data_IF_509692141629
#
_entry.id   IF_509692141629
#
_cell.length_a   1.000
_cell.length_b   1.000
_cell.length_c   1.000
_cell.angle_alpha   90.00
_cell.angle_beta   90.00
_cell.angle_gamma   90.00
#
_symmetry.space_group_name_H-M   'P 1'
#
loop_
_entity.id
_entity.type
_entity.pdbx_description
1 polymer ?
#
# COMPACT_ATOMS: atom_id res chain seq x y z
N UNK A 1 17.67 8.26 -8.78
CA UNK A 1 17.43 8.96 -7.86
C UNK A 1 17.00 8.09 -6.58
N UNK A 2 18.55 8.26 -5.70
CA UNK A 2 18.25 7.91 -4.33
C UNK A 2 16.90 8.01 -3.69
N UNK A 3 16.53 6.92 -2.43
CA UNK A 3 15.20 7.24 -1.99
C UNK A 3 15.48 7.77 -0.28
N UNK A 4 14.40 8.67 -0.09
CA UNK A 4 14.14 9.75 0.52
C UNK A 4 13.41 9.89 2.05
N UNK A 5 13.98 10.33 3.06
CA UNK A 5 13.33 10.45 3.63
C UNK A 5 12.89 12.21 3.95
N UNK A 6 11.34 12.49 3.65
CA UNK A 6 10.92 13.48 3.84
C UNK A 6 10.43 14.38 4.99
N UNK A 7 10.28 15.35 5.86
CA UNK A 7 9.72 15.96 6.50
C UNK A 7 8.18 16.50 6.78
N UNK A 8 7.69 15.73 7.40
CA UNK A 8 6.30 15.91 7.55
C UNK A 8 5.71 17.27 8.45
N UNK A 9 7.12 16.97 9.14
CA UNK A 9 6.22 18.12 10.46
C UNK A 9 8.07 18.86 10.63
N UNK A 10 7.51 20.07 11.13
CA UNK A 10 8.65 21.23 12.10
C UNK A 10 9.31 20.61 13.41
N UNK A 11 8.11 19.82 13.85
CA UNK A 11 8.62 19.15 15.68
C UNK A 11 9.67 18.80 15.62
N UNK A 12 10.07 18.65 16.92
CA UNK A 12 11.35 18.22 17.81
C UNK A 12 11.78 16.88 17.70
N UNK A 13 12.34 16.40 17.10
CA UNK A 13 12.64 14.97 16.64
C UNK A 13 13.22 14.27 17.75
N UNK A 14 13.17 14.32 19.02
CA UNK A 14 14.16 14.00 19.90
C UNK A 14 13.43 12.44 20.75
N UNK A 15 12.39 11.91 20.59
CA UNK A 15 11.70 10.70 21.53
C UNK A 15 11.38 9.88 20.40
N UNK A 16 10.01 10.16 19.60
CA UNK A 16 9.31 9.36 18.48
C UNK A 16 9.80 9.92 16.94
N UNK A 17 9.48 8.72 16.47
CA UNK A 17 9.55 8.76 15.02
C UNK A 17 8.51 8.05 13.85
N UNK A 18 7.19 8.67 13.63
CA UNK A 18 6.65 7.97 12.57
C UNK A 18 7.21 7.88 11.34
N UNK A 19 7.24 7.07 10.76
CA UNK A 19 7.48 6.66 9.40
C UNK A 19 6.13 6.58 7.90
N UNK A 20 6.00 7.45 6.83
CA UNK A 20 4.92 6.45 6.19
C UNK A 20 5.79 6.36 5.12
N UNK A 21 5.41 4.56 4.77
CA UNK A 21 5.62 3.98 3.40
C UNK A 21 4.74 3.98 2.65
N UNK A 22 5.09 4.52 1.59
CA UNK A 22 3.42 4.98 0.30
C UNK A 22 3.92 3.32 -0.43
N UNK A 23 3.03 3.09 -1.35
CA UNK A 23 2.87 1.55 -2.31
C UNK A 23 3.16 2.32 -3.32
N UNK A 24 2.20 1.35 -4.51
CA UNK A 24 2.40 1.67 -5.94
C UNK A 24 2.16 3.05 -6.14
N UNK A 25 3.23 3.32 -7.79
CA UNK A 25 3.24 4.32 -8.24
C UNK A 25 3.70 6.30 -7.31
N UNK A 26 4.08 5.77 -6.56
CA UNK A 26 5.19 5.98 -5.59
C UNK A 26 6.71 6.82 -6.49
N UNK A 27 5.84 8.07 -7.02
CA UNK A 27 7.61 8.30 -7.57
C UNK A 27 7.88 10.03 -7.59
N UNK A 28 8.86 10.78 -7.30
CA UNK A 28 8.77 12.42 -7.34
C UNK A 28 8.04 13.04 -6.09
N UNK A 29 7.77 11.74 -5.02
CA UNK A 29 7.14 12.40 -3.87
C UNK A 29 7.44 13.94 -3.41
N UNK A 30 6.40 14.30 -3.06
CA UNK A 30 6.34 16.06 -2.45
C UNK A 30 5.71 15.78 -0.90
N UNK A 31 5.70 15.98 0.31
CA UNK A 31 5.39 16.39 1.72
C UNK A 31 3.78 16.34 0.98
N UNK A 32 3.41 17.07 0.12
CA UNK A 32 2.10 17.56 -0.82
C UNK A 32 1.44 15.96 -0.74
N UNK A 33 1.52 15.06 -1.28
CA UNK A 33 1.84 13.93 -1.51
C UNK A 33 1.54 12.87 -0.18
N UNK A 34 1.93 13.16 1.07
CA UNK A 34 1.62 12.73 2.43
C UNK A 34 0.54 13.30 2.80
N UNK A 35 -0.12 14.49 2.67
CA UNK A 35 -1.26 15.71 3.07
C UNK A 35 -2.28 14.76 3.99
N UNK A 36 -2.77 13.81 3.17
CA UNK A 36 -3.70 12.96 3.70
C UNK A 36 -3.75 12.34 5.17
N UNK A 37 -1.91 11.67 4.91
CA UNK A 37 -1.51 10.71 5.94
C UNK A 37 -1.37 11.75 7.10
N UNK A 38 -0.44 12.79 6.84
CA UNK A 38 -0.18 13.82 7.68
C UNK A 38 -1.55 14.22 8.82
N UNK A 39 -2.92 14.79 8.09
CA UNK A 39 -4.11 14.75 8.69
C UNK A 39 -4.68 13.72 9.48
N UNK A 40 -4.35 12.28 9.17
CA UNK A 40 -4.43 11.49 9.97
C UNK A 40 -3.28 11.27 11.71
N UNK A 41 -2.12 11.84 10.98
CA UNK A 41 -1.14 12.11 12.16
C UNK A 41 -1.40 12.61 12.99
N UNK A 42 -2.24 13.72 12.70
CA UNK A 42 -2.30 14.89 13.13
C UNK A 42 -3.57 14.61 14.13
N UNK A 43 -4.58 13.97 14.14
CA UNK A 43 -5.51 13.59 14.53
C UNK A 43 -5.44 12.77 15.77
N UNK A 44 -3.99 11.67 15.15
CA UNK A 44 -3.63 10.62 16.19
C UNK A 44 -2.61 10.99 17.30
N UNK A 45 -1.84 12.39 16.78
CA UNK A 45 -1.04 13.13 17.82
C UNK A 45 -2.20 13.99 19.09
N UNK A 46 -3.54 14.33 18.17
CA UNK A 46 -4.50 14.80 19.51
C UNK A 46 -5.32 13.98 20.13
N UNK A 47 -5.64 12.86 19.58
CA UNK A 47 -6.76 12.08 20.32
C UNK A 47 -5.65 10.47 20.85
N UNK A 48 -4.40 10.18 20.58
CA UNK A 48 -3.62 9.18 21.33
C UNK A 48 -2.24 9.53 21.62
N UNK A 49 -1.96 10.65 21.67
CA UNK A 49 -0.86 10.77 22.18
C UNK A 49 0.37 10.64 21.56
N UNK A 50 0.23 10.43 19.62
CA UNK A 50 1.68 9.86 19.25
C UNK A 50 2.39 11.03 19.54
N UNK A 51 3.95 10.80 18.84
CA UNK A 51 4.59 12.03 18.70
C UNK A 51 4.54 12.99 17.45
N UNK A 52 4.68 14.49 17.26
CA UNK A 52 3.99 15.07 16.48
C UNK A 52 5.39 15.25 15.31
N UNK A 53 6.54 14.32 15.36
CA UNK A 53 7.48 14.05 14.18
C UNK A 53 7.31 13.06 13.30
N UNK A 54 7.11 13.07 12.04
CA UNK A 54 6.78 12.35 11.16
C UNK A 54 7.51 12.34 9.86
N UNK A 55 7.56 11.42 9.32
CA UNK A 55 8.55 11.55 7.95
C UNK A 55 7.70 10.76 6.95
N UNK A 56 8.10 11.22 6.03
CA UNK A 56 7.09 10.60 4.63
C UNK A 56 8.83 9.94 3.79
N UNK A 57 8.57 8.33 3.43
CA UNK A 57 9.65 7.48 2.88
C UNK A 57 8.83 7.69 1.04
N UNK A 58 9.91 8.10 0.36
CA UNK A 58 9.99 8.22 -0.83
C UNK A 58 11.10 7.01 -1.66
N UNK A 59 10.29 5.95 -2.42
CA UNK A 59 11.49 4.91 -3.08
C UNK A 59 10.40 4.91 -4.76
N UNK A 60 11.13 5.05 -5.57
CA UNK A 60 10.99 4.63 -6.88
C UNK A 60 9.93 3.18 -7.11
N UNK A 61 8.35 3.13 -6.85
CA UNK A 61 7.82 2.40 -7.16
C UNK A 61 7.00 2.08 -9.08
N UNK A 62 7.73 3.05 -9.28
CA UNK A 62 6.92 3.05 -10.89
C UNK A 62 6.67 3.80 -11.76
N UNK A 63 6.14 4.16 -12.85
CA UNK A 63 5.06 5.03 -13.79
C UNK A 63 3.97 4.53 -14.29
N UNK A 64 3.17 4.93 -13.92
CA UNK A 64 1.76 4.14 -14.69
C UNK A 64 2.25 4.74 -15.89
N UNK A 65 2.75 4.53 -17.27
CA UNK A 65 2.16 4.97 -18.43
C UNK A 65 1.17 5.60 -18.50
N UNK A 66 1.14 6.96 -18.90
CA UNK A 66 -0.55 7.49 -19.45
C UNK A 66 -0.69 6.55 -20.48
N UNK A 67 -2.04 6.42 -20.38
CA UNK A 67 -2.73 5.54 -21.82
C UNK A 67 -2.83 6.55 -22.62
N UNK A 68 -1.75 6.42 -23.56
CA UNK A 68 -2.23 7.35 -25.12
C UNK A 68 -3.04 5.92 -25.63
N UNK A 69 -3.79 5.51 -24.93
CA UNK A 69 -4.96 5.38 -26.33
C UNK A 69 -4.73 6.21 -27.55
N UNK A 70 -4.87 5.63 -28.63
CA UNK A 70 -4.67 6.29 -29.60
C UNK A 70 -5.96 6.36 -29.62
N UNK A 71 -6.72 8.38 -29.49
CA UNK A 71 -8.04 8.29 -29.54
C UNK A 71 -8.36 8.40 -31.14
N UNK A 72 -7.66 8.68 -32.11
CA UNK A 72 -7.64 8.67 -33.24
C UNK A 72 -8.28 6.85 -34.02
N UNK A 73 -7.63 6.01 -33.09
CA UNK A 73 -8.26 4.55 -33.19
C UNK A 73 -9.33 4.15 -32.64
N UNK A 74 -9.29 4.73 -31.99
CA UNK A 74 -11.11 4.33 -31.07
C UNK A 74 -12.10 5.18 -31.79
N UNK A 75 -12.57 6.68 -32.27
CA UNK A 75 -12.83 7.12 -32.80
C UNK A 75 -12.95 6.79 -34.36
N UNK A 76 -12.07 6.30 -34.97
CA UNK A 76 -12.58 5.53 -36.37
C UNK A 76 -13.08 4.39 -36.62
N UNK A 77 -12.51 3.74 -35.22
CA UNK A 77 -13.08 2.54 -35.01
C UNK A 77 -15.10 2.45 -34.63
N UNK A 78 -15.46 3.37 -33.64
CA UNK A 78 -16.47 3.52 -33.07
C UNK A 78 -17.31 4.64 -34.48
N UNK A 79 -16.78 5.27 -35.60
CA UNK A 79 -17.00 5.53 -36.76
C UNK A 79 -17.86 4.09 -37.84
N UNK A 80 -16.73 3.57 -37.97
CA UNK A 80 -17.14 2.65 -38.86
C UNK A 80 -17.85 1.13 -38.32
N UNK A 81 -18.03 1.05 -36.99
CA UNK A 81 -19.22 0.04 -36.22
C UNK A 81 -20.45 1.29 -36.14
N UNK A 82 -20.48 2.57 -35.90
CA UNK A 82 -21.47 3.09 -36.11
C UNK A 82 -21.88 2.86 -37.71
N UNK A 83 -21.41 3.29 -38.36
CA UNK A 83 -21.59 3.22 -40.24
C UNK A 83 -21.65 1.57 -40.29
N UNK A 84 -21.42 0.78 -39.83
CA UNK A 84 -21.91 -0.57 -39.99
C UNK A 84 -23.41 -0.95 -39.51
N UNK A 85 -23.68 -0.57 -38.16
CA UNK A 85 -24.69 -0.90 -37.32
C UNK A 85 -25.77 -0.07 -38.53
N UNK A 86 -25.50 0.91 -38.77
CA UNK A 86 -26.48 1.91 -39.97
C UNK A 86 -26.95 1.10 -41.05
N UNK A 87 -25.72 0.32 -41.73
CA UNK A 87 -26.24 -0.51 -42.70
C UNK A 87 -26.72 -1.70 -42.57
N UNK A 88 -26.21 -2.58 -41.53
CA UNK A 88 -26.44 -4.00 -41.10
C UNK A 88 -27.37 -3.85 -39.88
N UNK A 89 -29.01 -4.80 -40.31
CA UNK A 89 -29.31 -4.88 -38.86
C UNK A 89 -29.41 -6.03 -38.12
N UNK A 90 -28.24 -6.45 -38.09
CA UNK A 90 -27.21 -7.59 -37.65
C UNK A 90 -26.79 -7.21 -36.21
N UNK A 91 -27.15 -8.56 -35.55
CA UNK A 91 -26.31 -8.38 -33.78
C UNK A 91 -25.07 -8.42 -33.75
N UNK A 92 -24.08 -8.88 -34.91
CA UNK A 92 -23.21 -8.95 -35.35
C UNK A 92 -21.77 -8.06 -34.64
N UNK A 93 -22.53 -6.26 -34.57
CA UNK A 93 -21.90 -5.53 -34.25
C UNK A 93 -21.36 -5.31 -32.76
N UNK A 94 -22.46 -5.55 -31.98
CA UNK A 94 -22.27 -5.55 -30.49
C UNK A 94 -21.52 -6.52 -30.11
N UNK A 95 -21.56 -7.78 -30.38
CA UNK A 95 -20.45 -9.03 -30.20
C UNK A 95 -18.73 -8.09 -30.64
N UNK A 96 -18.77 -7.43 -31.88
CA UNK A 96 -17.41 -6.87 -31.76
C UNK A 96 -16.69 -5.80 -31.17
N UNK A 97 -17.77 -4.97 -31.26
CA UNK A 97 -17.74 -3.85 -30.06
C UNK A 97 -17.37 -4.28 -28.79
N UNK A 98 -18.05 -5.09 -28.13
CA UNK A 98 -17.48 -5.95 -26.71
C UNK A 98 -16.56 -6.62 -27.06
N UNK A 99 -15.90 -7.42 -27.81
CA UNK A 99 -14.53 -7.86 -28.35
C UNK A 99 -13.86 -6.94 -28.14
N UNK A 100 -13.73 -5.75 -28.60
CA UNK A 100 -12.92 -4.66 -28.65
C UNK A 100 -12.59 -4.36 -27.09
N UNK A 101 -13.35 -4.08 -26.38
CA UNK A 101 -13.65 -3.51 -25.00
C UNK A 101 -12.86 -4.36 -24.16
N UNK A 102 -13.16 -6.17 -24.46
CA UNK A 102 -12.67 -6.81 -24.12
C UNK A 102 -11.18 -7.27 -24.11
N UNK A 103 -10.57 -6.88 -25.43
CA UNK A 103 -9.22 -6.86 -25.68
C UNK A 103 -8.44 -5.21 -24.96
N UNK A 104 -9.20 -4.73 -25.20
CA UNK A 104 -8.47 -3.23 -24.60
C UNK A 104 -8.60 -3.56 -23.04
N UNK A 105 -9.29 -3.79 -22.61
CA UNK A 105 -9.31 -4.82 -21.01
C UNK A 105 -8.37 -5.61 -20.78
N UNK A 106 -8.08 -6.29 -21.15
CA UNK A 106 -7.28 -7.44 -20.84
C UNK A 106 -5.78 -7.00 -21.35
N UNK A 107 -5.75 -5.78 -22.32
CA UNK A 107 -4.34 -5.45 -22.62
C UNK A 107 -4.02 -3.75 -21.60
N UNK A 108 -5.06 -4.01 -21.16
CA UNK A 108 -4.95 -2.89 -19.74
C UNK A 108 -4.26 -3.40 -18.22
N UNK A 109 -5.34 -4.72 -18.53
CA UNK A 109 -5.14 -5.79 -17.26
C UNK A 109 -3.54 -6.19 -17.20
N UNK A 110 -3.11 -6.49 -18.37
CA UNK A 110 -1.77 -7.37 -18.49
C UNK A 110 -0.74 -6.24 -18.65
N UNK A 111 -0.55 -4.66 -18.94
CA UNK A 111 0.11 -3.88 -18.31
C UNK A 111 0.47 -3.40 -17.20
N UNK A 112 -1.12 -3.18 -16.36
CA UNK A 112 -1.32 -3.22 -15.51
C UNK A 112 -0.34 -4.23 -13.93
N UNK A 113 -0.73 -5.71 -14.77
CA UNK A 113 0.11 -6.45 -14.09
C UNK A 113 1.21 -7.06 -14.36
N UNK A 114 1.74 -6.61 -15.10
CA UNK A 114 3.38 -6.52 -15.52
C UNK A 114 4.19 -4.94 -15.15
N UNK A 115 3.49 -4.16 -14.64
CA UNK A 115 3.84 -3.17 -13.65
C UNK A 115 3.80 -3.18 -12.44
N UNK A 116 2.79 -4.50 -12.02
CA UNK A 116 3.07 -4.09 -10.52
C UNK A 116 3.72 -5.72 -10.22
N UNK A 117 4.17 -6.51 -10.71
CA UNK A 117 5.02 -7.35 -10.81
C UNK A 117 6.52 -6.61 -11.02
N UNK A 118 7.06 -5.92 -11.50
CA UNK A 118 8.31 -5.04 -11.87
C UNK A 118 7.90 -4.41 -10.22
N UNK A 119 6.89 -3.96 -10.10
CA UNK A 119 7.24 -2.70 -8.62
C UNK A 119 7.28 -3.42 -7.21
N UNK A 120 6.52 -4.82 -7.29
CA UNK A 120 6.96 -6.44 -6.27
C UNK A 120 8.49 -6.46 -6.22
N UNK A 121 9.17 -6.83 -7.27
CA UNK A 121 10.07 -6.58 -7.20
C UNK A 121 11.35 -5.69 -6.93
N UNK A 122 10.82 -4.34 -7.42
CA UNK A 122 10.98 -3.45 -7.10
C UNK A 122 11.86 -3.23 -5.27
N UNK A 123 10.39 -2.99 -4.54
CA UNK A 123 9.76 -3.37 -3.29
C UNK A 123 10.88 -4.15 -2.66
N UNK A 124 10.75 -5.42 -2.67
CA UNK A 124 11.85 -6.44 -2.35
C UNK A 124 13.18 -6.44 -2.96
N UNK A 125 13.50 -5.49 -3.89
CA UNK A 125 14.93 -5.01 -4.18
C UNK A 125 15.47 -3.89 -3.56
N UNK A 126 15.17 -3.04 -2.77
CA UNK A 126 14.64 -1.45 -2.10
C UNK A 126 14.29 -2.24 -0.29
N UNK A 127 14.65 -3.19 -0.17
CA UNK A 127 13.98 -3.54 1.15
C UNK A 127 15.52 -3.14 2.24
N UNK A 128 16.66 -3.25 1.29
CA UNK A 128 17.97 -3.00 2.14
C UNK A 128 18.06 -1.92 2.68
N UNK A 129 17.47 -0.64 1.65
CA UNK A 129 17.80 0.49 1.57
C UNK A 129 16.62 1.08 2.72
N UNK A 130 15.81 1.03 2.90
CA UNK A 130 14.37 0.86 3.94
C UNK A 130 14.88 0.54 5.33
N UNK A 131 15.90 -0.86 5.35
CA UNK A 131 16.13 -1.19 6.75
C UNK A 131 17.82 -0.51 7.04
N UNK A 132 18.47 -0.08 6.37
CA UNK A 132 19.46 0.85 6.56
C UNK A 132 19.00 1.91 7.21
N UNK A 133 17.72 2.82 6.49
CA UNK A 133 16.94 3.97 7.12
C UNK A 133 16.35 3.70 8.87
N UNK A 134 15.84 2.51 8.70
CA UNK A 134 15.13 2.38 9.92
C UNK A 134 16.15 1.85 11.17
N UNK A 135 17.12 1.15 10.47
CA UNK A 135 18.61 1.00 11.88
C UNK A 135 19.07 2.88 12.18
N UNK A 136 19.08 3.45 11.08
CA UNK A 136 19.52 4.75 11.68
C UNK A 136 18.64 5.80 12.45
N UNK A 137 17.48 5.68 12.13
CA UNK A 137 16.20 6.10 13.07
C UNK A 137 16.16 5.44 14.10
N UNK A 138 16.17 4.33 14.52
CA UNK A 138 16.51 3.42 15.65
C UNK A 138 17.12 3.76 16.61
N UNK A 139 18.36 4.28 15.94
CA UNK A 139 19.36 4.60 16.61
C UNK A 139 19.38 6.08 17.38
N UNK A 140 18.19 7.19 16.67
CA UNK A 140 18.62 8.08 16.76
C UNK A 140 17.11 8.56 17.66
N UNK A 141 16.50 7.53 17.63
CA UNK A 141 15.23 8.26 18.65
C UNK A 141 14.67 6.79 19.60
N UNK A 142 13.85 7.00 21.09
CA UNK A 142 13.54 5.91 21.94
C UNK A 142 13.01 5.29 21.32
N UNK A 143 11.57 5.55 20.17
CA UNK A 143 10.77 4.88 19.73
C UNK A 143 10.67 4.90 18.01
N UNK A 144 10.74 3.87 17.16
CA UNK A 144 10.49 3.47 15.97
C UNK A 144 9.21 3.52 15.48
N UNK A 145 7.83 4.17 14.77
CA UNK A 145 6.53 3.39 14.39
C UNK A 145 6.98 3.81 12.46
N UNK A 146 6.40 2.65 12.06
CA UNK A 146 5.97 2.63 10.58
C UNK A 146 4.82 2.43 10.44
N UNK A 147 4.58 2.97 9.07
CA UNK A 147 3.16 3.08 8.55
C UNK A 147 3.81 2.97 7.20
N UNK A 148 3.06 1.81 7.04
CA UNK A 148 2.94 1.02 5.25
C UNK A 148 1.70 0.96 4.60
N UNK A 149 1.31 1.43 3.42
CA UNK A 149 0.58 0.86 2.62
C UNK A 149 0.74 0.71 0.89
N UNK A 150 0.14 -0.60 0.83
CA UNK A 150 -0.22 -1.47 -0.45
C UNK A 150 0.60 -2.43 -0.49
N UNK A 151 2.30 -2.01 -1.65
CA UNK A 151 2.96 -2.71 -2.10
C UNK A 151 4.16 -1.99 -1.24
N UNK A 152 4.08 -0.81 -0.07
CA UNK A 152 4.98 -0.49 0.83
C UNK A 152 4.98 -1.43 2.22
N UNK A 153 3.74 -2.15 1.71
CA UNK A 153 3.77 -2.80 3.47
C UNK A 153 4.80 -4.79 3.24
N UNK A 154 4.97 -4.72 1.61
CA UNK A 154 5.92 -5.61 1.26
C UNK A 154 7.09 -5.00 1.77
N UNK A 155 7.91 -4.05 1.12
CA UNK A 155 9.29 -3.15 1.44
C UNK A 155 9.41 -3.37 2.72
N UNK A 156 8.61 -3.26 3.78
CA UNK A 156 8.26 -3.19 5.28
C UNK A 156 8.89 -4.27 6.08
N UNK A 157 7.73 -5.18 5.20
CA UNK A 157 7.71 -6.58 6.00
C UNK A 157 9.82 -7.21 5.89
N UNK A 158 9.74 -7.12 3.84
CA UNK A 158 11.11 -7.55 3.92
C UNK A 158 12.67 -6.77 4.76
N UNK A 159 12.31 -5.61 4.79
CA UNK A 159 13.09 -4.32 5.77
C UNK A 159 13.04 -4.68 6.98
N UNK A 160 12.06 -5.38 7.71
CA UNK A 160 12.16 -5.75 8.53
C UNK A 160 12.68 -6.51 9.34
N UNK A 161 12.58 -8.25 8.06
CA UNK A 161 13.50 -9.10 8.78
C UNK A 161 14.99 -9.00 8.15
N UNK A 162 15.32 -8.10 7.38
CA UNK A 162 16.90 -7.60 7.22
C UNK A 162 17.46 -7.40 8.66
N UNK A 163 16.63 -6.38 9.25
CA UNK A 163 16.88 -6.36 10.88
C UNK A 163 17.20 -7.20 12.09
N UNK A 164 18.48 -6.93 12.99
CA UNK A 164 17.85 -7.72 13.92
C UNK A 164 16.74 -7.25 15.14
N UNK A 165 16.28 -8.34 15.61
CA UNK A 165 14.59 -8.37 16.67
C UNK A 165 14.55 -6.11 17.33
N UNK A 166 15.63 -6.43 18.07
CA UNK A 166 16.32 -5.20 18.83
C UNK A 166 16.22 -3.82 18.15
N UNK A 167 16.71 -4.07 16.63
CA UNK A 167 16.70 -2.75 16.33
C UNK A 167 15.48 -2.47 15.11
N UNK A 168 14.43 -3.37 15.12
CA UNK A 168 13.61 -3.55 14.51
C UNK A 168 12.57 -2.24 15.06
N UNK A 169 11.52 -1.64 13.95
CA UNK A 169 10.36 -0.62 14.65
C UNK A 169 9.65 -1.25 15.84
N UNK A 170 9.40 -0.25 16.82
CA UNK A 170 8.61 -0.69 17.61
C UNK A 170 7.41 -1.23 17.40
N UNK A 171 6.63 -0.27 16.35
CA UNK A 171 5.01 -0.55 15.77
C UNK A 171 5.01 -0.55 14.55
N UNK A 172 4.04 -1.55 13.74
CA UNK A 172 4.48 -1.26 12.31
C UNK A 172 2.44 -1.56 12.23
N UNK A 173 2.29 -0.67 11.53
CA UNK A 173 1.15 -0.91 10.73
C UNK A 173 1.06 -0.79 9.27
N UNK A 174 0.23 -2.28 8.83
CA UNK A 174 0.53 -2.46 7.61
C UNK A 174 -1.00 -2.39 6.80
N UNK A 175 -1.16 -1.73 6.16
CA UNK A 175 -2.22 -0.80 5.51
C UNK A 175 -2.82 -1.48 3.94
N UNK A 176 -3.69 -2.13 4.22
CA UNK A 176 -4.12 -3.38 2.64
C UNK A 176 -3.14 -3.41 2.14
N UNK A 177 -1.89 -4.47 2.82
CA UNK A 177 -0.76 -5.11 2.39
C UNK A 177 -0.89 -6.03 0.56
N UNK A 178 -0.57 -5.44 -0.26
CA UNK A 178 -0.45 -5.58 -1.44
C UNK A 178 0.74 -7.21 -1.61
N UNK A 179 0.62 -7.58 -1.28
CA UNK A 179 1.58 -9.53 -1.40
C UNK A 179 0.50 -10.41 -0.64
N UNK A 180 0.85 -12.07 -1.16
CA UNK A 180 0.78 -12.69 -1.09
C UNK A 180 1.23 -13.58 0.54
N UNK A 181 0.05 -14.42 1.57
CA UNK A 181 0.76 -14.29 3.05
C UNK A 181 1.81 -15.77 2.54
N UNK A 182 1.74 -16.42 1.63
CA UNK A 182 3.32 -17.40 1.59
C UNK A 182 4.44 -16.79 1.17
N UNK A 183 4.46 -15.55 0.54
CA UNK A 183 5.39 -15.04 -0.21
C UNK A 183 5.95 -14.22 1.00
N UNK A 184 5.41 -13.59 2.14
CA UNK A 184 6.13 -13.32 3.65
C UNK A 184 5.74 -14.01 4.68
N UNK A 185 5.48 -15.39 4.75
CA UNK A 185 5.17 -16.12 6.52
C UNK A 185 6.29 -16.47 6.89
N UNK A 186 7.16 -16.46 6.22
CA UNK A 186 7.93 -16.96 7.00
C UNK A 186 8.93 -15.48 8.05
N UNK A 187 8.18 -14.48 7.64
CA UNK A 187 8.94 -13.00 7.84
C UNK A 187 7.94 -12.65 9.08
N UNK A 188 6.60 -12.67 8.67
CA UNK A 188 5.80 -12.56 9.60
C UNK A 188 5.56 -12.40 11.22
N UNK A 189 6.10 -13.39 11.80
CA UNK A 189 7.04 -13.39 13.03
C UNK A 189 7.39 -12.27 13.75
N UNK A 190 6.97 -11.74 14.86
CA UNK A 190 7.85 -10.13 15.33
C UNK A 190 8.45 -9.11 14.24
N UNK A 191 7.89 -9.09 13.43
CA UNK A 191 7.89 -8.38 12.28
C UNK A 191 8.20 -6.89 12.91
N UNK A 192 7.70 -6.47 13.95
CA UNK A 192 7.91 -5.33 15.28
C UNK A 192 8.49 -5.94 16.32
N UNK A 193 9.40 -5.00 17.12
CA UNK A 193 9.62 -5.44 18.08
C UNK A 193 8.60 -5.62 19.60
N UNK A 194 7.42 -4.74 19.40
CA UNK A 194 6.39 -4.89 20.42
C UNK A 194 5.00 -5.54 19.64
N UNK A 195 4.52 -4.88 18.53
CA UNK A 195 3.37 -5.32 17.37
C UNK A 195 3.53 -4.37 16.56
N UNK A 196 2.98 -5.59 15.65
CA UNK A 196 2.25 -5.00 14.12
C UNK A 196 0.79 -5.26 14.48
N UNK A 197 0.30 -4.20 13.21
CA UNK A 197 -0.94 -4.50 13.24
C UNK A 197 -1.20 -4.64 10.93
N UNK A 198 -2.04 -5.16 10.71
CA UNK A 198 -2.97 -5.65 9.82
C UNK A 198 -3.97 -5.35 9.62
N UNK A 199 -4.36 -3.93 9.09
CA UNK A 199 -5.55 -3.84 8.41
C UNK A 199 -5.93 -4.28 6.69
N UNK A 200 -7.23 -4.93 7.28
CA UNK A 200 -7.73 -5.24 5.65
C UNK A 200 -9.02 -5.52 5.42
N UNK A 201 -9.93 -5.29 4.24
CA UNK A 201 -10.66 -5.55 4.15
C UNK A 201 -11.34 -6.22 2.72
N UNK A 202 -12.37 -6.87 3.15
CA UNK A 202 -13.11 -7.53 2.03
C UNK A 202 -13.49 -6.95 0.95
N UNK A 203 -13.71 -5.77 1.06
CA UNK A 203 -14.16 -4.67 0.05
C UNK A 203 -13.54 -4.30 -0.50
N UNK A 204 -11.90 -4.45 -0.78
CA UNK A 204 -10.73 -4.11 -1.57
C UNK A 204 -10.79 -4.70 -3.00
N UNK A 205 -12.29 -4.66 -3.86
CA UNK A 205 -11.53 -5.15 -5.32
C UNK A 205 -10.77 -4.78 -5.84
N UNK A 206 -10.13 -3.36 -5.52
CA UNK A 206 -8.58 -3.32 -6.51
C UNK A 206 -7.67 -4.85 -6.51
N UNK A 207 -7.52 -4.62 -4.96
CA UNK A 207 -6.53 -5.95 -4.79
C UNK A 207 -6.91 -7.71 -5.24
N UNK A 208 -8.32 -7.32 -4.47
CA UNK A 208 -9.05 -9.19 -4.92
C UNK A 208 -8.54 -9.15 -6.59
N UNK A 209 -9.46 -8.17 -7.29
CA UNK A 209 -9.21 -8.05 -8.84
C UNK A 209 -8.01 -8.72 -9.56
N UNK A 210 -6.62 -7.56 -8.80
CA UNK A 210 -5.37 -7.67 -9.45
C UNK A 210 -4.95 -9.10 -9.27
N UNK A 211 -5.07 -9.07 -7.59
CA UNK A 211 -4.15 -10.43 -7.10
C UNK A 211 -4.91 -12.21 -7.63
N UNK A 212 -6.42 -11.81 -8.02
CA UNK A 212 -6.64 -13.04 -8.98
C UNK A 212 -6.13 -13.14 -10.46
N UNK A 213 -6.03 -12.15 -10.63
CA UNK A 213 -5.56 -12.07 -12.37
C UNK A 213 -4.37 -12.94 -12.22
N UNK A 214 -3.40 -12.43 -11.43
CA UNK A 214 -1.54 -12.66 -11.54
C UNK A 214 -1.40 -14.17 -11.04
N UNK A 215 -2.16 -14.56 -9.65
CA UNK A 215 -1.73 -15.86 -9.34
C UNK A 215 -2.97 -16.74 -8.56
N UNK A 216 -4.31 -16.56 -9.28
CA UNK A 216 -5.54 -17.02 -8.56
C UNK A 216 -5.65 -17.02 -7.25
N UNK A 217 -4.44 -15.72 -6.33
CA UNK A 217 -4.61 -16.24 -4.95
C UNK A 217 -4.91 -14.57 -4.44
N UNK A 218 -5.22 -14.27 -3.59
CA UNK A 218 -6.18 -12.88 -2.45
C UNK A 218 -4.91 -12.48 -1.85
N UNK A 219 -4.60 -10.99 -1.78
CA UNK A 219 -3.61 -10.28 -1.30
C UNK A 219 -4.08 -10.14 0.22
N UNK A 220 -3.36 -10.64 0.85
CA UNK A 220 -3.39 -10.24 2.66
C UNK A 220 -4.64 -8.90 2.85
N UNK A 221 -4.10 -7.92 1.91
CA UNK A 221 -5.05 -6.41 2.17
C UNK A 221 -6.64 -6.69 1.94
N UNK A 222 -7.12 -7.65 1.01
CA UNK A 222 -8.34 -7.96 0.79
C UNK A 222 -8.61 -9.32 1.50
N UNK A 223 -7.86 -10.34 2.34
CA UNK A 223 -8.89 -10.98 2.42
C UNK A 223 -8.30 -11.88 4.25
N UNK A 224 -7.68 -10.66 4.80
CA UNK A 224 -6.63 -10.98 5.92
C UNK A 224 -5.36 -12.18 5.96
N UNK A 225 -5.32 -12.61 6.95
CA UNK A 225 -4.05 -14.00 7.16
C UNK A 225 -5.07 -14.69 7.46
N UNK A 226 -4.09 -16.19 7.05
CA UNK A 226 -4.85 -17.53 7.63
C UNK A 226 -4.00 -18.03 8.71
N UNK A 227 -3.00 -17.74 8.98
CA UNK A 227 -1.82 -17.98 9.69
C UNK A 227 -1.59 -17.00 10.56
N UNK A 228 -1.53 -17.85 12.07
CA UNK A 228 -1.13 -16.95 13.28
C UNK A 228 0.24 -16.82 13.62
N UNK A 229 0.62 -15.53 13.78
CA UNK A 229 2.06 -15.03 13.60
C UNK A 229 2.11 -14.24 15.22
N UNK A 230 3.17 -14.23 15.63
CA UNK A 230 3.84 -13.89 17.00
C UNK A 230 3.69 -12.07 17.15
N UNK A 231 3.38 -11.26 17.89
CA UNK A 231 2.78 -9.57 17.88
C UNK A 231 2.51 -9.09 16.72
N UNK A 232 1.41 -9.68 15.90
CA UNK A 232 0.63 -9.65 14.52
C UNK A 232 -0.59 -9.69 15.28
N UNK A 233 -1.35 -8.07 14.98
CA UNK A 233 -3.07 -7.97 15.29
C UNK A 233 -3.89 -7.88 14.18
N UNK A 234 -4.42 -8.97 13.57
CA UNK A 234 -5.44 -8.33 12.28
C UNK A 234 -6.11 -7.40 13.06
N UNK A 235 -7.13 -6.09 12.07
CA UNK A 235 -7.83 -5.39 12.29
C UNK A 235 -8.84 -5.59 10.51
N UNK A 236 -9.69 -5.94 11.19
CA UNK A 236 -10.84 -5.74 10.24
C UNK A 236 -11.47 -4.08 10.12
N UNK A 237 -11.20 -3.53 8.88
CA UNK A 237 -11.16 -2.19 8.87
C UNK A 237 -12.52 -1.88 7.81
N UNK A 238 -13.38 -3.04 7.56
CA UNK A 238 -14.35 -3.37 6.56
C UNK A 238 -15.34 -2.19 7.04
N UNK A 239 -16.07 -1.67 7.90
CA UNK A 239 -16.88 -0.34 8.26
C UNK A 239 -16.00 0.62 8.08
N UNK A 240 -14.86 1.36 7.74
CA UNK A 240 -14.32 2.12 7.74
C UNK A 240 -14.66 2.51 5.80
N UNK A 241 -15.02 2.01 5.37
CA UNK A 241 -14.79 2.22 3.87
C UNK A 241 -16.34 1.71 3.43
N UNK A 242 -16.49 2.34 2.04
CA UNK A 242 -17.87 2.02 1.03
C UNK A 242 -16.98 1.53 -0.06
N UNK A 243 -17.14 2.31 -1.48
CA UNK A 243 -16.85 1.53 -2.88
C UNK A 243 -15.18 1.76 -3.07
N UNK A 244 -15.01 2.95 -2.75
CA UNK A 244 -13.20 3.32 -3.31
C UNK A 244 -12.30 2.81 -1.88
N UNK A 245 -11.81 1.99 -1.70
CA UNK A 245 -11.29 1.36 -0.96
C UNK A 245 -9.48 1.18 -0.35
N UNK A 246 -9.13 1.11 -1.50
CA UNK A 246 -7.16 0.69 -1.69
C UNK A 246 -7.14 1.87 -1.52
N UNK A 247 -7.52 3.20 -2.03
CA UNK A 247 -6.83 4.42 -1.94
C UNK A 247 -7.27 5.52 -0.77
N UNK A 248 -8.12 5.09 0.17
CA UNK A 248 -8.90 6.11 0.83
C UNK A 248 -7.92 5.53 1.98
N UNK A 249 -7.28 4.36 2.27
CA UNK A 249 -6.48 4.25 3.48
C UNK A 249 -5.87 5.54 4.56
N UNK A 250 -5.28 6.41 3.27
CA UNK A 250 -4.40 7.51 3.87
C UNK A 250 -5.78 8.38 4.37
N UNK A 251 -6.65 8.51 3.91
CA UNK A 251 -7.69 9.50 4.75
C UNK A 251 -8.58 8.94 5.66
N UNK A 252 -8.35 7.49 6.04
CA UNK A 252 -8.93 6.88 7.08
C UNK A 252 -8.15 6.71 8.46
N UNK A 253 -6.72 6.72 7.94
CA UNK A 253 -6.00 6.06 8.70
C UNK A 253 -6.07 6.44 10.44
N UNK A 254 -6.33 7.68 10.56
CA UNK A 254 -6.60 8.18 11.70
C UNK A 254 -7.17 7.41 12.67
N UNK A 255 -8.73 7.48 11.88
CA UNK A 255 -9.86 6.90 12.33
C UNK A 255 -9.50 5.63 12.06
N UNK A 256 -8.86 4.25 11.36
CA UNK A 256 -8.69 3.02 11.60
C UNK A 256 -7.41 2.83 12.87
N UNK A 257 -6.33 3.41 12.69
CA UNK A 257 -5.58 3.32 13.69
C UNK A 257 -6.41 3.73 15.37
N UNK A 258 -7.06 4.19 15.56
CA UNK A 258 -7.66 3.75 16.34
C UNK A 258 -8.46 2.67 17.35
N UNK A 259 -9.06 1.85 15.67
CA UNK A 259 -9.42 0.45 16.25
C UNK A 259 -8.33 -0.69 16.88
N UNK A 260 -6.97 -0.14 16.49
CA UNK A 260 -6.34 -1.21 16.60
C UNK A 260 -6.13 -0.79 18.66
N UNK A 261 -5.86 -2.33 19.19
CA UNK A 261 -5.82 -2.25 20.35
C UNK A 261 -4.81 -1.64 21.11
N UNK A 262 -4.47 -0.99 22.09
CA UNK A 262 -3.25 -0.07 22.37
C UNK A 262 -2.03 -1.11 22.90
N UNK A 263 -1.08 -1.16 22.42
CA UNK A 263 0.05 -2.24 23.52
C UNK A 263 -0.17 -1.17 24.63
N UNK A 264 -0.18 -1.90 25.93
CA UNK A 264 -0.46 -1.24 27.49
C UNK A 264 0.76 -0.99 27.39
N UNK A 265 1.09 0.54 27.76
CA UNK A 265 2.24 1.23 28.08
C UNK A 265 3.17 0.53 29.18
N UNK A 266 2.11 -0.47 29.96
CA UNK A 266 2.48 -0.98 31.31
C UNK A 266 3.56 -1.84 31.70
N UNK A 267 4.61 -2.52 29.86
CA UNK A 267 5.12 -3.73 30.50
C UNK A 267 6.72 -2.98 30.41
N UNK A 268 7.47 -1.91 30.29
CA UNK A 268 8.05 -1.27 29.77
C UNK A 268 9.35 -0.70 30.85
N UNK A 269 8.73 -1.12 32.67
CA UNK A 269 9.33 -0.93 33.83
C UNK A 269 9.26 -2.55 34.53
N UNK A 270 10.32 -3.24 34.11
CA UNK A 270 11.22 -4.03 34.44
C UNK A 270 12.60 -4.43 34.33
#
# INVERSE_FOLDING_TARGET
MSDVMIPLSDADANEEVTIYVKGFLARGETPAHFDSWYTGHTQLVESHGWAPYALGYQWDSGKLQKLALPVASAAKTIYDIYRFIRHTRSFAPVAAAGWFVAEQAAVISARFVGQFLEARRQASARAEDLASRLSDLSAQHSRVRVVAHSLGCLQTVEAAALLAPEVRPHEIHLCAPACLEVDVADKLDAVAREVSYVYYTKLDHVLDLSFRAISQARAIGASGLEGDYAGLTLVDVSHAFDFWVHTEYKNRFGDIAMLAPTPSRARLSN
#
